data_IF_816594299410
#
_entry.id   IF_816594299410
#
_cell.length_a   1.000
_cell.length_b   1.000
_cell.length_c   1.000
_cell.angle_alpha   90.00
_cell.angle_beta   90.00
_cell.angle_gamma   90.00
#
_symmetry.space_group_name_H-M   'P 1'
#
loop_
_entity.id
_entity.type
_entity.pdbx_description
1 polymer ?
#
# COMPACT_ATOMS: atom_id res chain seq x y z
N UNK A 1 16.71 -19.53 -10.58
CA UNK A 1 15.82 -19.96 -12.04
C UNK A 1 15.50 -18.26 -12.20
N UNK A 2 16.91 -17.82 -12.28
CA UNK A 2 16.52 -16.26 -13.07
C UNK A 2 17.10 -16.22 -14.32
N UNK A 3 17.32 -17.03 -15.30
CA UNK A 3 17.53 -17.23 -16.24
C UNK A 3 16.40 -17.94 -17.65
N UNK A 4 14.95 -17.76 -17.19
CA UNK A 4 13.98 -18.40 -18.41
C UNK A 4 12.81 -16.72 -17.75
N UNK A 5 13.34 -16.06 -17.07
CA UNK A 5 12.74 -14.49 -17.25
C UNK A 5 13.02 -13.79 -18.28
N UNK A 6 14.49 -14.16 -18.92
CA UNK A 6 15.32 -12.61 -19.87
C UNK A 6 14.97 -12.99 -21.21
N UNK A 7 13.69 -13.94 -21.40
CA UNK A 7 12.95 -13.64 -23.02
C UNK A 7 11.92 -12.41 -23.22
N UNK A 8 11.80 -11.23 -22.62
CA UNK A 8 10.51 -10.20 -23.22
C UNK A 8 11.38 -8.94 -22.77
N UNK A 9 13.24 -8.99 -22.43
CA UNK A 9 13.94 -7.57 -22.55
C UNK A 9 14.68 -7.48 -23.78
N UNK A 10 13.97 -6.75 -24.85
CA UNK A 10 14.57 -6.50 -25.69
C UNK A 10 13.71 -5.24 -26.88
N UNK A 11 12.58 -5.37 -26.16
CA UNK A 11 11.73 -4.70 -27.50
C UNK A 11 11.62 -3.02 -27.43
N UNK A 12 11.56 -2.88 -25.68
CA UNK A 12 11.30 -1.07 -25.44
C UNK A 12 12.25 -0.58 -24.53
N UNK A 13 14.14 -0.96 -24.54
CA UNK A 13 15.04 -0.25 -24.16
C UNK A 13 15.74 0.44 -25.24
N UNK A 14 15.07 1.28 -26.29
CA UNK A 14 15.73 2.70 -26.43
C UNK A 14 15.56 3.92 -25.33
N UNK A 15 17.05 4.53 -25.42
CA UNK A 15 17.42 4.79 -23.94
C UNK A 15 17.26 6.18 -24.59
N UNK A 16 16.27 6.91 -24.33
CA UNK A 16 16.31 8.48 -24.04
C UNK A 16 16.93 9.15 -23.11
N UNK A 17 17.95 9.68 -23.31
CA UNK A 17 18.65 10.61 -22.45
C UNK A 17 18.17 11.35 -21.43
N UNK A 18 18.49 11.72 -20.38
CA UNK A 18 17.91 12.88 -19.66
C UNK A 18 17.81 14.18 -19.81
N UNK A 19 16.30 14.86 -20.30
CA UNK A 19 15.96 15.96 -20.03
C UNK A 19 15.71 15.87 -18.76
N UNK A 20 16.32 16.81 -17.95
CA UNK A 20 16.55 17.83 -17.45
C UNK A 20 14.80 18.21 -17.15
N UNK A 21 13.84 17.88 -16.76
CA UNK A 21 12.49 18.63 -16.50
C UNK A 21 12.34 20.23 -16.28
N UNK A 22 12.33 20.65 -17.25
CA UNK A 22 12.25 22.09 -17.13
C UNK A 22 11.21 22.26 -16.70
N UNK A 23 10.93 23.33 -14.81
CA UNK A 23 10.10 23.80 -14.37
C UNK A 23 9.31 24.56 -15.47
N UNK A 24 8.27 23.87 -15.60
CA UNK A 24 6.49 24.60 -16.68
C UNK A 24 6.34 25.90 -15.61
N UNK A 25 7.12 27.00 -15.95
CA UNK A 25 6.30 28.12 -15.75
C UNK A 25 4.58 28.33 -15.83
N UNK A 26 4.15 28.38 -14.85
CA UNK A 26 2.55 27.96 -14.97
C UNK A 26 2.79 30.17 -14.64
N UNK A 27 2.13 30.48 -16.00
CA UNK A 27 1.68 32.01 -15.92
C UNK A 27 -0.11 31.78 -15.23
N UNK A 28 0.50 31.99 -13.70
CA UNK A 28 -0.55 32.60 -12.94
C UNK A 28 -1.25 33.74 -13.38
N UNK A 29 -2.49 33.48 -13.26
CA UNK A 29 -3.58 34.37 -13.40
C UNK A 29 -3.51 35.13 -11.88
N UNK A 30 -3.48 36.27 -11.33
CA UNK A 30 -4.04 36.51 -10.35
C UNK A 30 -5.00 36.48 -10.27
N UNK A 31 -6.21 35.32 -9.91
CA UNK A 31 -7.39 35.63 -9.18
C UNK A 31 -7.00 35.04 -7.69
N UNK A 32 -7.13 35.29 -7.07
CA UNK A 32 -7.26 35.05 -5.23
C UNK A 32 -8.36 34.76 -5.00
N UNK A 33 -8.99 33.70 -5.44
CA UNK A 33 -10.07 32.68 -5.45
C UNK A 33 -9.32 31.75 -4.26
N UNK A 34 -10.53 31.62 -2.82
CA UNK A 34 -9.83 30.56 -2.04
C UNK A 34 -9.95 29.28 -2.97
N UNK A 35 -8.77 29.05 -2.52
CA UNK A 35 -8.44 26.99 -3.21
C UNK A 35 -9.18 26.40 -2.45
N UNK A 36 -10.18 26.15 -3.00
CA UNK A 36 -10.79 24.95 -2.21
C UNK A 36 -9.97 23.52 -2.68
N UNK A 37 -9.18 23.16 -1.09
CA UNK A 37 -8.84 21.61 -1.52
C UNK A 37 -9.90 20.81 -1.28
N UNK A 38 -9.51 19.44 -1.97
CA UNK A 38 -10.90 18.32 -1.76
C UNK A 38 -10.24 17.41 -1.39
N UNK A 39 -8.98 16.66 -1.23
CA UNK A 39 -8.67 15.55 -0.94
C UNK A 39 -7.30 15.74 0.32
N UNK A 40 -7.20 17.01 0.75
CA UNK A 40 -6.44 17.39 2.11
C UNK A 40 -7.16 18.51 2.69
N UNK A 41 -7.73 18.19 4.46
CA UNK A 41 -7.93 19.19 5.41
C UNK A 41 -6.69 20.34 5.72
N UNK A 42 -7.39 21.65 6.08
CA UNK A 42 -6.73 21.87 7.08
C UNK A 42 -6.17 21.55 8.27
N UNK A 43 -4.24 21.93 8.20
CA UNK A 43 -3.74 21.47 9.62
C UNK A 43 -2.69 22.17 9.34
N UNK A 44 -2.03 22.10 10.43
CA UNK A 44 -0.53 22.46 11.24
C UNK A 44 0.43 22.28 10.74
N UNK A 45 0.30 21.09 9.93
CA UNK A 45 1.82 19.79 10.17
C UNK A 45 2.19 19.55 8.24
N UNK A 46 1.16 19.88 7.54
CA UNK A 46 1.22 20.23 6.08
C UNK A 46 1.72 21.48 5.69
N UNK A 47 2.46 22.17 4.74
CA UNK A 47 2.74 23.11 4.46
C UNK A 47 1.58 22.89 3.43
N UNK A 48 1.51 24.60 2.93
CA UNK A 48 0.60 24.80 1.88
C UNK A 48 1.02 23.81 0.31
N UNK A 49 2.48 23.67 -0.11
CA UNK A 49 3.04 23.20 -1.08
C UNK A 49 2.33 21.76 -0.96
N UNK A 50 2.68 21.25 -0.08
CA UNK A 50 2.64 19.73 0.24
C UNK A 50 1.06 19.77 -0.09
N UNK A 51 0.11 20.13 0.44
CA UNK A 51 -1.08 19.99 0.17
C UNK A 51 -1.19 20.07 -1.26
N UNK A 52 -0.99 21.29 -1.92
CA UNK A 52 -1.19 21.38 -3.72
C UNK A 52 -0.51 20.52 -4.30
N UNK A 53 0.60 19.79 -3.84
CA UNK A 53 1.54 18.52 -4.37
C UNK A 53 -0.10 17.23 -4.04
N UNK A 54 -0.49 16.56 -3.07
CA UNK A 54 -1.33 15.80 -2.54
C UNK A 54 -2.48 16.12 -3.61
N UNK A 55 -3.10 17.00 -3.30
CA UNK A 55 -4.60 17.45 -4.52
C UNK A 55 -3.85 17.07 -6.12
N UNK A 56 -2.97 17.49 -6.30
CA UNK A 56 -2.63 17.28 -7.91
C UNK A 56 -2.04 16.32 -8.16
N UNK A 57 -1.21 15.75 -7.10
CA UNK A 57 -0.58 14.19 -7.72
C UNK A 57 -1.37 13.25 -6.55
N UNK A 58 -2.14 13.03 -5.70
CA UNK A 58 -2.84 11.65 -5.13
C UNK A 58 -1.43 11.43 -4.09
N UNK A 59 -0.23 11.67 -4.01
CA UNK A 59 0.30 10.97 -2.98
C UNK A 59 1.45 11.90 -2.64
N UNK A 60 1.56 11.79 -1.43
CA UNK A 60 2.53 12.68 -0.69
C UNK A 60 4.05 11.93 -0.06
N UNK A 61 5.25 11.89 -0.79
CA UNK A 61 6.58 11.37 0.30
C UNK A 61 7.07 12.37 1.45
N UNK A 62 6.93 12.05 2.72
CA UNK A 62 7.38 12.43 3.48
C UNK A 62 8.61 12.01 4.03
N UNK A 63 9.66 12.59 4.26
CA UNK A 63 11.43 11.72 4.12
C UNK A 63 11.47 11.72 5.75
N UNK A 64 11.78 10.89 6.17
CA UNK A 64 12.70 10.23 7.46
C UNK A 64 11.34 10.48 9.03
N UNK A 65 9.91 10.11 8.32
CA UNK A 65 8.84 10.08 9.36
C UNK A 65 8.79 9.61 10.45
N UNK A 66 9.52 7.73 10.20
CA UNK A 66 9.59 7.24 11.35
C UNK A 66 10.74 7.24 11.78
N UNK A 67 11.33 7.45 12.51
CA UNK A 67 12.58 6.92 13.70
C UNK A 67 13.08 5.17 13.36
N UNK A 68 14.12 4.91 13.44
CA UNK A 68 14.73 3.97 13.01
C UNK A 68 14.86 2.82 13.98
N UNK A 69 14.53 3.43 15.41
CA UNK A 69 14.51 2.79 16.42
C UNK A 69 13.43 1.63 16.32
N UNK A 70 12.30 2.74 16.17
CA UNK A 70 10.81 1.77 16.10
C UNK A 70 10.67 0.39 14.54
N UNK A 71 11.32 1.36 13.71
CA UNK A 71 11.39 0.33 12.59
C UNK A 71 12.48 -0.95 12.40
N UNK A 72 13.22 -0.84 13.51
CA UNK A 72 14.13 -1.85 13.80
C UNK A 72 13.26 -3.10 14.78
N UNK A 73 12.40 -2.20 15.61
CA UNK A 73 12.10 -3.53 16.44
C UNK A 73 10.76 -4.02 15.79
N UNK A 74 10.20 -2.71 15.23
CA UNK A 74 9.34 -3.61 13.85
C UNK A 74 9.84 -5.20 13.35
N UNK A 75 10.86 -4.68 12.45
CA UNK A 75 11.82 -5.47 11.88
C UNK A 75 11.90 -6.70 12.61
N UNK A 76 12.62 -6.57 13.96
CA UNK A 76 12.24 -8.10 14.63
C UNK A 76 11.30 -8.74 15.09
N UNK A 77 9.69 -8.13 15.74
CA UNK A 77 8.69 -8.52 15.66
C UNK A 77 8.60 -9.36 14.86
N UNK A 78 8.56 -8.71 13.47
CA UNK A 78 8.00 -9.64 12.36
C UNK A 78 9.34 -10.68 12.33
N UNK A 79 10.14 -11.07 12.25
CA UNK A 79 11.27 -11.91 12.28
C UNK A 79 10.54 -13.30 13.09
N UNK A 80 10.18 -12.31 14.61
CA UNK A 80 10.20 -13.10 15.51
C UNK A 80 8.75 -13.92 15.44
N UNK A 81 7.39 -13.33 14.84
CA UNK A 81 6.45 -13.67 14.41
C UNK A 81 6.39 -15.29 13.41
N UNK A 82 7.41 -14.65 12.10
CA UNK A 82 7.46 -15.80 11.27
C UNK A 82 8.03 -16.95 11.67
N UNK A 83 9.23 -16.50 13.00
CA UNK A 83 9.98 -18.28 13.11
C UNK A 83 9.39 -18.44 14.35
N UNK A 84 8.00 -18.54 14.93
CA UNK A 84 6.92 -18.83 15.87
C UNK A 84 7.85 -18.74 17.20
N UNK A 85 8.21 -17.21 17.41
CA UNK A 85 8.73 -16.77 18.68
C UNK A 85 7.81 -15.78 19.33
N UNK A 86 6.30 -15.81 18.76
CA UNK A 86 5.60 -14.12 18.77
C UNK A 86 4.24 -14.79 18.90
N UNK A 87 3.46 -14.84 19.27
CA UNK A 87 2.27 -15.14 19.32
C UNK A 87 1.73 -14.79 17.70
N UNK A 88 0.24 -14.99 17.03
CA UNK A 88 0.50 -15.03 15.66
C UNK A 88 -1.28 -15.42 15.21
N UNK A 89 -1.35 -16.30 15.53
CA UNK A 89 -2.77 -16.90 15.64
C UNK A 89 -4.26 -16.22 14.84
N UNK A 90 -4.27 -14.92 15.38
CA UNK A 90 -4.99 -13.96 14.35
C UNK A 90 -4.54 -13.40 13.15
N UNK A 91 -3.57 -13.49 12.62
CA UNK A 91 -2.97 -12.63 11.77
C UNK A 91 -2.60 -13.46 10.33
N UNK A 92 -2.37 -13.26 9.38
CA UNK A 92 -2.33 -14.46 7.99
C UNK A 92 -0.66 -13.56 7.77
N UNK A 93 -0.45 -14.65 7.83
CA UNK A 93 1.02 -14.99 7.16
C UNK A 93 0.90 -15.77 5.63
N UNK A 94 1.16 -14.47 4.73
CA UNK A 94 0.94 -14.82 3.17
C UNK A 94 2.77 -15.51 2.74
N UNK A 95 2.45 -16.52 2.44
CA UNK A 95 3.10 -17.09 2.01
C UNK A 95 3.45 -17.30 0.23
N UNK A 96 5.01 -17.02 -0.34
CA UNK A 96 4.83 -17.21 -1.78
C UNK A 96 4.70 -18.51 -2.22
N UNK A 97 3.83 -18.24 -3.24
CA UNK A 97 2.86 -19.80 -3.57
C UNK A 97 3.56 -20.48 -4.07
N UNK A 98 5.21 -19.90 -4.99
CA UNK A 98 6.16 -20.96 -5.67
C UNK A 98 7.12 -21.68 -4.49
N UNK A 99 6.99 -21.18 -3.26
CA UNK A 99 8.38 -21.63 -2.30
C UNK A 99 6.90 -22.14 -0.93
N UNK A 100 5.73 -21.85 -1.29
CA UNK A 100 5.21 -22.27 0.53
C UNK A 100 5.51 -23.92 0.98
N UNK A 101 5.93 -25.03 -0.46
CA UNK A 101 5.93 -26.12 0.32
C UNK A 101 7.67 -26.77 0.27
N UNK A 102 8.65 -25.57 0.35
CA UNK A 102 9.70 -25.59 0.32
C UNK A 102 10.29 -26.08 1.98
N UNK A 103 10.71 -26.37 2.78
CA UNK A 103 11.00 -26.90 3.88
C UNK A 103 12.52 -26.41 4.33
N UNK A 104 13.58 -26.51 3.26
CA UNK A 104 15.37 -25.92 3.30
C UNK A 104 15.30 -24.83 3.46
N UNK A 105 14.96 -23.65 3.03
CA UNK A 105 14.72 -22.11 2.95
C UNK A 105 14.03 -21.62 4.43
N UNK A 106 15.07 -20.35 4.80
CA UNK A 106 14.75 -20.05 5.63
C UNK A 106 12.44 -18.97 5.53
N UNK A 107 12.20 -19.12 6.88
CA UNK A 107 10.67 -18.67 6.85
C UNK A 107 10.27 -17.42 6.42
N UNK A 108 11.50 -16.25 6.35
CA UNK A 108 11.60 -15.10 5.48
C UNK A 108 11.91 -15.18 4.31
N UNK A 109 12.15 -16.39 3.45
CA UNK A 109 12.00 -16.40 1.83
C UNK A 109 10.87 -16.94 1.48
N UNK A 110 10.23 -17.63 2.44
CA UNK A 110 8.66 -18.37 2.28
C UNK A 110 7.46 -17.37 2.43
N UNK A 111 7.97 -17.25 3.66
CA UNK A 111 6.86 -15.76 4.29
C UNK A 111 6.90 -14.53 4.35
N UNK A 112 6.23 -13.64 3.30
CA UNK A 112 6.60 -12.46 2.43
C UNK A 112 6.02 -10.99 3.16
N UNK A 113 4.81 -11.45 3.71
CA UNK A 113 3.77 -10.80 3.84
C UNK A 113 3.04 -11.43 5.49
N UNK A 114 3.43 -9.93 6.16
CA UNK A 114 1.80 -10.25 7.36
C UNK A 114 0.94 -9.17 7.60
N UNK A 115 -0.72 -9.87 7.31
CA UNK A 115 -1.84 -9.34 7.29
C UNK A 115 -2.65 -9.18 9.17
N UNK A 116 -3.28 -8.38 9.33
CA UNK A 116 -3.85 -8.38 10.08
C UNK A 116 -3.88 -8.39 11.57
N UNK A 117 -2.53 -7.62 11.49
CA UNK A 117 -1.57 -7.00 12.71
C UNK A 117 -2.06 -5.65 13.79
N UNK A 118 -3.12 -5.65 13.78
CA UNK A 118 -4.08 -4.58 14.28
C UNK A 118 -4.13 -5.14 15.87
N UNK A 119 -3.91 -6.22 15.87
CA UNK A 119 -3.86 -6.84 17.39
C UNK A 119 -2.31 -7.38 18.08
N UNK A 120 -1.48 -7.10 17.46
CA UNK A 120 -0.11 -6.90 17.77
C UNK A 120 0.52 -5.89 18.07
N UNK A 121 0.49 -6.19 19.56
CA UNK A 121 1.59 -4.66 20.59
C UNK A 121 2.76 -4.27 19.90
N UNK A 122 3.16 -4.63 19.29
CA UNK A 122 4.00 -3.86 18.40
C UNK A 122 4.20 -3.32 17.31
N UNK A 123 3.80 -3.57 16.16
CA UNK A 123 3.14 -3.95 14.94
C UNK A 123 2.04 -2.97 14.64
N UNK A 124 1.17 -2.81 15.52
CA UNK A 124 -0.09 -1.91 15.62
C UNK A 124 0.66 -0.32 15.99
N UNK A 125 2.02 -0.19 16.43
CA UNK A 125 2.55 0.86 16.80
C UNK A 125 2.30 1.92 15.53
N UNK A 126 2.68 1.32 14.30
CA UNK A 126 2.43 1.94 12.88
C UNK A 126 1.17 2.74 12.90
N UNK A 127 0.31 1.98 13.30
CA UNK A 127 -0.96 2.70 12.95
C UNK A 127 -1.28 3.82 13.86
N UNK A 128 -0.42 3.88 14.93
CA UNK A 128 -0.76 5.30 15.97
C UNK A 128 0.46 6.24 15.98
N UNK A 129 0.93 6.58 15.10
CA UNK A 129 1.61 7.66 14.51
C UNK A 129 1.05 8.94 14.34
N UNK A 130 1.80 9.78 14.43
CA UNK A 130 0.80 11.23 13.63
C UNK A 130 0.26 11.44 12.45
N UNK A 131 -0.90 11.31 11.85
CA UNK A 131 -2.00 12.27 11.00
C UNK A 131 -1.11 11.56 9.89
N UNK A 132 -2.91 11.43 9.01
CA UNK A 132 -2.99 10.99 7.57
C UNK A 132 -4.04 11.89 7.30
N UNK A 133 -4.93 12.94 6.60
CA UNK A 133 -5.76 13.05 6.23
C UNK A 133 -6.32 13.23 4.82
N UNK A 134 -7.01 12.18 4.32
CA UNK A 134 -8.32 12.54 3.88
C UNK A 134 -9.19 11.31 4.21
N UNK A 135 -10.72 11.16 4.24
CA UNK A 135 -11.32 10.21 4.97
C UNK A 135 -10.56 9.23 5.19
N UNK A 136 -10.14 8.81 3.38
CA UNK A 136 -9.48 7.28 3.57
C UNK A 136 -8.08 7.11 3.35
N UNK A 137 -6.69 6.88 4.17
CA UNK A 137 -5.50 7.10 2.76
C UNK A 137 -4.59 6.06 3.53
N UNK A 138 -3.79 5.28 2.60
CA UNK A 138 -2.60 4.45 2.85
C UNK A 138 -1.61 5.27 3.19
N UNK A 139 -0.80 4.76 4.87
CA UNK A 139 0.61 5.39 4.91
C UNK A 139 1.22 3.84 4.80
N UNK A 140 2.24 3.92 4.02
CA UNK A 140 3.38 3.17 3.90
C UNK A 140 4.96 3.36 3.77
N UNK A 141 5.67 3.13 4.50
CA UNK A 141 6.61 3.29 5.67
C UNK A 141 8.33 2.15 5.35
N UNK A 142 8.85 2.86 4.42
CA UNK A 142 10.10 1.98 4.15
C UNK A 142 10.92 1.24 5.63
N UNK A 143 11.11 0.30 5.58
CA UNK A 143 11.79 -0.51 7.06
C UNK A 143 13.20 -0.66 6.78
N UNK A 144 13.62 -0.27 5.16
CA UNK A 144 14.96 -0.45 4.60
C UNK A 144 15.25 0.20 3.45
N UNK A 145 16.41 0.70 2.93
CA UNK A 145 16.31 1.56 1.57
C UNK A 145 15.68 0.70 0.26
N UNK A 146 14.62 1.36 -0.25
CA UNK A 146 14.19 0.92 -1.26
C UNK A 146 14.47 1.83 -2.54
N UNK A 147 14.67 1.13 -3.35
CA UNK A 147 15.17 1.29 -4.76
C UNK A 147 14.83 0.65 -5.78
N UNK A 148 14.71 1.25 -6.96
CA UNK A 148 14.26 0.64 -8.61
C UNK A 148 14.76 -0.89 -8.12
N UNK A 149 15.49 -1.02 -8.14
CA UNK A 149 16.21 -2.82 -8.45
C UNK A 149 15.90 -3.80 -7.42
N UNK A 150 15.22 -3.04 -6.04
CA UNK A 150 14.69 -3.89 -4.90
C UNK A 150 13.35 -4.17 -4.96
N UNK A 151 12.35 -3.54 -5.55
CA UNK A 151 11.19 -3.67 -6.13
C UNK A 151 10.59 -2.06 -5.60
N UNK A 152 10.80 -1.02 -5.35
CA UNK A 152 9.75 0.21 -5.06
C UNK A 152 8.71 0.52 -5.58
N UNK A 153 7.90 1.00 -4.65
CA UNK A 153 6.53 1.29 -5.42
C UNK A 153 6.77 2.13 -6.28
N UNK A 154 5.63 2.65 -7.62
CA UNK A 154 5.42 3.01 -8.64
C UNK A 154 4.21 3.89 -8.20
N UNK A 155 3.74 5.08 -8.92
CA UNK A 155 2.12 5.23 -8.93
C UNK A 155 2.19 6.11 -10.19
N UNK A 156 0.87 6.58 -10.12
CA UNK A 156 0.49 7.24 -11.30
C UNK A 156 -0.06 8.71 -11.41
N UNK A 157 0.50 9.80 -10.85
CA UNK A 157 0.27 10.85 -10.82
C UNK A 157 -0.73 11.24 -11.13
N UNK A 158 -1.79 11.93 -10.29
CA UNK A 158 -3.11 12.45 -10.69
C UNK A 158 -4.01 11.75 -10.76
N UNK A 159 -4.23 10.20 -10.93
CA UNK A 159 -5.09 8.81 -10.90
C UNK A 159 -6.31 8.81 -10.25
N UNK A 160 -6.05 9.30 -8.88
CA UNK A 160 -6.86 9.89 -7.82
C UNK A 160 -8.00 10.29 -8.36
N UNK A 161 -8.07 11.08 -9.05
CA UNK A 161 -9.06 11.93 -9.57
C UNK A 161 -10.06 11.41 -10.36
N UNK A 162 -9.10 10.02 -10.97
CA UNK A 162 -10.37 8.82 -11.74
C UNK A 162 -11.24 8.81 -10.87
N UNK A 163 -12.08 7.63 -11.60
CA UNK A 163 -12.77 6.43 -11.04
C UNK A 163 -12.40 5.25 -10.50
N UNK A 164 -13.17 4.42 -9.53
CA UNK A 164 -12.27 3.14 -9.25
C UNK A 164 -12.52 2.37 -10.38
N UNK A 165 -11.28 1.51 -11.20
CA UNK A 165 -11.27 0.90 -11.91
C UNK A 165 -11.60 -0.56 -11.61
N UNK A 166 -11.81 -1.23 -12.66
CA UNK A 166 -12.38 -2.99 -12.75
C UNK A 166 -10.91 -3.55 -12.08
N UNK A 167 -10.63 -4.32 -11.04
CA UNK A 167 -9.72 -5.08 -10.87
C UNK A 167 -10.42 -6.30 -10.77
N UNK A 168 -9.10 -7.24 -11.47
CA UNK A 168 -8.74 -8.63 -11.70
C UNK A 168 -7.91 -9.06 -11.11
N UNK A 169 -7.74 -10.69 -11.46
CA UNK A 169 -6.89 -11.85 -11.00
C UNK A 169 -5.61 -11.17 -12.36
N UNK A 170 -4.48 -11.19 -11.99
CA UNK A 170 -3.56 -11.59 -13.10
C UNK A 170 -3.33 -12.87 -13.64
N UNK A 171 -3.30 -12.92 -15.09
CA UNK A 171 -3.20 -14.11 -15.74
C UNK A 171 -1.57 -14.60 -15.76
N UNK A 172 -0.57 -14.88 -14.66
CA UNK A 172 0.15 -15.30 -14.45
C UNK A 172 0.34 -17.08 -14.30
N UNK A 173 0.91 -17.51 -15.18
CA UNK A 173 1.43 -18.97 -15.30
C UNK A 173 1.11 -19.92 -14.03
N UNK A 174 2.41 -19.00 -12.77
CA UNK A 174 2.19 -20.07 -11.70
C UNK A 174 1.37 -19.03 -10.46
N UNK A 175 0.24 -18.37 -10.92
CA UNK A 175 -0.81 -18.33 -10.15
C UNK A 175 -0.66 -17.27 -9.02
N UNK A 176 -1.45 -16.41 -8.66
CA UNK A 176 -1.22 -14.70 -7.94
C UNK A 176 -2.09 -15.46 -6.30
N UNK A 177 -1.48 -14.05 -5.74
CA UNK A 177 -1.76 -14.74 -4.09
C UNK A 177 -3.24 -14.19 -4.17
N UNK A 178 -3.89 -15.00 -3.19
CA UNK A 178 -5.57 -14.32 -2.94
C UNK A 178 -5.60 -12.99 -2.56
N UNK A 179 -6.30 -12.14 -3.09
CA UNK A 179 -5.95 -10.88 -2.89
C UNK A 179 -5.26 -10.06 -3.66
N UNK A 180 -4.47 -10.49 -4.63
CA UNK A 180 -3.66 -10.14 -5.51
C UNK A 180 -4.24 -9.60 -6.46
N UNK A 181 -5.22 -8.28 -6.86
CA UNK A 181 -5.99 -8.42 -7.73
C UNK A 181 -5.07 -7.06 -8.26
N UNK A 182 -4.82 -6.68 -9.90
CA UNK A 182 -4.47 -5.56 -10.88
C UNK A 182 -5.39 -5.13 -11.84
N UNK A 183 -5.07 -3.82 -11.96
CA UNK A 183 -5.68 -3.33 -13.13
C UNK A 183 -5.03 -3.22 -14.72
N UNK A 184 -5.89 -3.92 -15.65
CA UNK A 184 -5.42 -4.11 -16.76
C UNK A 184 -5.92 -2.83 -17.62
N UNK A 185 -4.82 -2.59 -18.59
CA UNK A 185 -4.71 -1.38 -19.79
C UNK A 185 -4.26 -0.34 -19.06
N UNK A 186 -3.06 -0.27 -17.68
CA UNK A 186 -2.17 0.93 -17.45
C UNK A 186 -0.79 0.11 -17.40
N UNK A 187 -0.62 -0.60 -18.70
CA UNK A 187 0.58 -1.01 -18.27
C UNK A 187 1.76 -0.12 -19.25
N UNK A 188 1.42 0.84 -20.15
CA UNK A 188 2.10 1.81 -20.42
C UNK A 188 1.94 2.95 -20.34
N UNK A 189 1.01 3.48 -19.17
CA UNK A 189 1.42 4.69 -18.58
C UNK A 189 2.36 5.25 -17.80
N UNK A 190 2.79 6.62 -18.09
CA UNK A 190 4.11 7.52 -17.25
C UNK A 190 3.38 6.53 -15.82
N UNK A 191 5.07 6.19 -15.18
CA UNK A 191 4.87 5.67 -13.90
C UNK A 191 6.05 6.81 -12.93
N UNK A 192 5.63 7.17 -11.72
CA UNK A 192 6.60 8.04 -10.95
C UNK A 192 7.18 6.84 -10.03
N UNK A 193 8.58 6.36 -9.92
CA UNK A 193 9.08 5.08 -9.14
C UNK A 193 9.47 6.15 -7.74
N UNK A 194 9.25 5.55 -6.71
CA UNK A 194 8.94 6.08 -5.16
C UNK A 194 10.41 5.30 -4.80
N UNK A 195 11.77 5.96 -5.18
CA UNK A 195 12.96 5.46 -4.36
C UNK A 195 12.87 6.32 -2.53
N UNK A 196 12.87 5.38 -1.32
CA UNK A 196 12.76 5.91 -0.40
C UNK A 196 14.03 5.51 0.09
N UNK A 197 14.45 5.97 1.50
CA UNK A 197 15.71 5.59 2.63
C UNK A 197 14.93 4.76 3.28
N UNK A 198 15.03 4.46 4.54
CA UNK A 198 14.51 3.83 5.53
C UNK A 198 13.84 5.25 6.73
N UNK A 199 12.93 4.75 7.21
CA UNK A 199 11.84 5.89 7.82
C UNK A 199 11.26 6.66 7.09
N UNK A 200 11.48 7.06 5.63
CA UNK A 200 10.55 7.62 4.34
C UNK A 200 9.40 7.21 5.00
N UNK A 201 8.24 7.68 4.77
CA UNK A 201 6.73 7.31 4.49
C UNK A 201 5.72 7.57 3.09
N UNK A 202 5.25 7.34 2.91
CA UNK A 202 4.63 7.78 1.30
C UNK A 202 3.25 7.68 2.22
N UNK A 203 2.52 8.84 2.03
CA UNK A 203 1.58 9.14 1.88
C UNK A 203 0.50 8.56 0.61
N UNK A 204 -0.82 8.10 0.20
CA UNK A 204 -1.45 8.43 -0.63
C UNK A 204 -2.89 7.61 -1.10
N UNK A 205 -4.13 8.03 -1.56
CA UNK A 205 -5.23 8.11 -1.97
C UNK A 205 -5.41 6.85 -2.01
N UNK A 206 -6.55 5.93 -2.08
CA UNK A 206 -7.15 4.94 -1.90
C UNK A 206 -7.35 4.44 -3.66
N UNK A 207 -7.79 5.06 -4.22
CA UNK A 207 -8.15 5.50 -5.90
C UNK A 207 -6.79 5.89 -6.65
N UNK A 208 -5.80 5.84 -5.95
CA UNK A 208 -4.21 6.09 -6.85
C UNK A 208 -3.77 4.93 -7.30
N UNK A 209 -3.97 4.62 -8.11
CA UNK A 209 -2.97 3.30 -8.81
C UNK A 209 -1.60 3.83 -9.14
N UNK A 210 -1.30 2.48 -7.84
CA UNK A 210 0.04 2.29 -7.52
C UNK A 210 0.50 0.78 -7.82
N UNK A 211 1.83 0.03 -7.48
CA UNK A 211 1.91 -1.43 -8.09
C UNK A 211 3.75 -1.15 -7.47
N UNK A 212 4.12 -2.28 -7.41
CA UNK A 212 5.41 -2.65 -6.94
C UNK A 212 6.50 -2.92 -8.35
N UNK A 213 7.52 -2.85 -8.02
CA UNK A 213 8.54 -2.98 -9.21
C UNK A 213 8.97 -4.45 -8.58
N UNK A 214 9.51 -5.16 -9.50
CA UNK A 214 10.34 -6.02 -9.26
C UNK A 214 11.34 -6.15 -8.91
N UNK A 215 11.64 -7.19 -7.77
CA UNK A 215 12.29 -7.53 -7.28
C UNK A 215 13.74 -8.44 -7.65
N UNK A 216 14.78 -7.78 -8.33
CA UNK A 216 15.55 -8.47 -9.19
C UNK A 216 17.52 -8.95 -8.37
N UNK A 217 17.19 -8.39 -6.93
CA UNK A 217 18.25 -8.12 -6.27
C UNK A 217 18.35 -9.68 -5.21
N UNK A 218 19.37 -9.85 -4.45
CA UNK A 218 19.21 -11.15 -3.91
C UNK A 218 18.46 -10.61 -2.29
N UNK A 219 18.00 -9.65 -2.02
CA UNK A 219 17.38 -9.18 -0.99
C UNK A 219 16.04 -9.19 -0.80
N UNK A 220 15.25 -9.34 0.80
CA UNK A 220 13.99 -9.10 1.09
C UNK A 220 14.04 -7.66 1.20
N UNK A 221 13.20 -6.68 0.39
CA UNK A 221 12.49 -5.23 0.67
C UNK A 221 11.19 -5.80 1.51
N UNK A 222 11.89 -4.95 2.66
CA UNK A 222 10.48 -4.80 4.06
C UNK A 222 10.36 -3.28 4.12
N UNK A 223 8.93 -3.66 4.48
CA UNK A 223 7.89 -2.08 4.33
C UNK A 223 6.96 -2.43 5.35
N UNK A 224 6.19 -1.86 5.94
CA UNK A 224 5.41 -1.44 7.06
C UNK A 224 3.92 -0.79 6.43
N UNK A 225 2.65 -0.77 6.51
CA UNK A 225 1.61 -0.26 5.93
C UNK A 225 0.60 -0.09 6.50
N UNK A 226 -0.50 0.84 7.01
CA UNK A 226 -2.04 0.64 6.70
C UNK A 226 -2.30 1.62 6.78
N UNK A 227 -3.96 1.60 6.10
CA UNK A 227 -4.98 1.85 5.34
C UNK A 227 -5.86 2.60 6.88
N UNK A 228 -5.74 3.75 6.59
CA UNK A 228 -6.57 5.05 7.65
C UNK A 228 -7.95 5.16 7.14
N UNK A 229 -8.73 5.26 8.04
CA UNK A 229 -10.14 5.79 7.71
C UNK A 229 -11.01 7.14 8.71
N UNK A 230 -11.23 8.05 8.51
CA UNK A 230 -11.88 8.28 9.40
C UNK A 230 -12.96 7.69 10.17
N UNK A 231 -13.46 8.01 11.65
CA UNK A 231 -14.44 7.22 11.94
C UNK A 231 -15.98 7.24 11.63
N UNK A 232 -16.11 8.63 10.94
CA UNK A 232 -17.45 9.04 10.03
C UNK A 232 -17.47 8.83 8.78
N UNK A 233 -16.83 7.54 7.97
CA UNK A 233 -17.15 6.35 7.02
C UNK A 233 -18.36 5.79 7.89
N UNK A 234 -18.47 5.02 6.31
CA UNK A 234 -19.73 3.89 6.42
C UNK A 234 -19.79 2.99 5.64
N UNK A 235 -19.86 2.14 5.80
CA UNK A 235 -20.12 0.56 4.69
C UNK A 235 -20.67 0.91 4.04
N UNK A 236 -20.61 0.43 2.71
CA UNK A 236 -21.44 0.60 1.18
C UNK A 236 -22.24 -0.39 0.73
N UNK A 237 -22.72 -0.84 0.36
CA UNK A 237 -23.43 -2.49 -0.21
C UNK A 237 -22.81 -2.55 -1.34
N UNK A 238 -21.82 -3.31 -1.88
CA UNK A 238 -20.87 -3.67 -2.99
C UNK A 238 -21.37 -4.36 -4.04
N UNK A 239 -22.84 -5.16 -3.43
CA UNK A 239 -23.65 -5.81 -4.91
C UNK A 239 -23.85 -5.13 -5.77
N UNK A 240 -23.58 -5.91 -7.18
CA UNK A 240 -23.54 -5.26 -8.60
C UNK A 240 -23.05 -4.03 -8.68
N UNK A 241 -21.84 -3.68 -7.61
CA UNK A 241 -20.61 -2.94 -7.80
C UNK A 241 -19.73 -3.45 -8.73
N UNK A 242 -18.74 -2.48 -9.43
CA UNK A 242 -17.00 -3.31 -9.63
C UNK A 242 -16.70 -4.26 -8.51
N UNK A 243 -17.37 -4.01 -7.39
CA UNK A 243 -16.44 -4.34 -5.62
C UNK A 243 -17.25 -5.34 -5.32
N UNK A 244 -18.36 -6.28 -5.99
CA UNK A 244 -18.93 -7.40 -5.44
C UNK A 244 -17.95 -8.60 -5.29
N UNK A 245 -17.22 -9.10 -6.22
CA UNK A 245 -16.08 -10.04 -5.77
C UNK A 245 -15.28 -9.84 -4.52
N UNK A 246 -15.12 -8.67 -4.53
CA UNK A 246 -13.96 -8.55 -2.68
C UNK A 246 -14.71 -9.24 -1.61
N UNK A 247 -16.37 -8.60 -1.71
CA UNK A 247 -17.12 -9.30 -0.55
C UNK A 247 -17.33 -10.85 -0.30
N UNK A 248 -17.53 -11.27 -2.18
CA UNK A 248 -17.46 -12.97 -1.79
C UNK A 248 -16.19 -13.81 -1.29
N UNK A 249 -15.17 -12.79 -1.70
CA UNK A 249 -13.92 -13.20 -0.87
C UNK A 249 -13.30 -13.06 0.38
N UNK A 250 -13.47 -11.87 0.90
CA UNK A 250 -14.21 -11.42 2.47
C UNK A 250 -14.51 -12.50 2.98
N UNK A 251 -15.85 -12.59 2.64
CA UNK A 251 -16.88 -13.68 3.28
C UNK A 251 -16.28 -14.97 3.34
N UNK A 252 -15.34 -15.74 2.14
CA UNK A 252 -15.23 -16.89 2.40
C UNK A 252 -13.21 -16.76 3.16
N UNK A 253 -13.21 -15.94 3.37
CA UNK A 253 -11.57 -15.45 4.14
C UNK A 253 -12.31 -16.14 5.84
N UNK A 254 -13.34 -14.74 6.00
CA UNK A 254 -14.15 -14.62 7.19
C UNK A 254 -14.66 -16.18 8.11
N UNK A 255 -15.25 -16.65 6.51
CA UNK A 255 -15.71 -18.36 7.20
C UNK A 255 -14.41 -19.48 7.80
N UNK A 256 -13.66 -19.24 6.86
CA UNK A 256 -12.14 -20.00 7.01
C UNK A 256 -11.56 -19.54 8.43
N UNK A 257 -12.02 -18.57 8.77
CA UNK A 257 -11.79 -18.14 10.31
C UNK A 257 -12.42 -18.20 11.29
N UNK A 258 -13.63 -19.39 10.92
CA UNK A 258 -14.31 -19.37 12.13
C UNK A 258 -15.45 -17.75 12.11
N UNK A 259 -15.42 -17.41 11.31
CA UNK A 259 -16.61 -16.02 11.52
C UNK A 259 -17.92 -16.46 10.58
N UNK A 260 -18.38 -17.28 10.40
CA UNK A 260 -19.29 -17.51 9.74
C UNK A 260 -20.86 -16.47 9.92
N UNK A 261 -21.68 -16.35 9.02
CA UNK A 261 -22.66 -15.92 8.87
C UNK A 261 -22.50 -14.03 9.48
N UNK A 262 -21.20 -13.43 9.42
CA UNK A 262 -21.42 -12.12 9.06
C UNK A 262 -21.35 -11.45 7.63
N UNK A 263 -21.83 -9.99 7.80
CA UNK A 263 -22.03 -9.69 7.01
C UNK A 263 -20.78 -8.72 6.29
N UNK A 264 -20.94 -7.64 5.09
CA UNK A 264 -19.45 -7.40 4.89
C UNK A 264 -19.21 -6.25 5.58
N UNK A 265 -19.47 -5.22 6.46
CA UNK A 265 -19.18 -4.38 6.95
C UNK A 265 -19.14 -5.15 8.59
N UNK A 266 -19.60 -6.15 9.43
CA UNK A 266 -19.64 -7.02 10.56
C UNK A 266 -17.86 -7.74 10.36
N UNK A 267 -17.94 -7.82 9.11
CA UNK A 267 -16.10 -8.34 9.26
C UNK A 267 -15.01 -7.36 9.15
N UNK A 268 -15.30 -6.18 8.50
CA UNK A 268 -14.64 -5.34 8.66
C UNK A 268 -14.34 -4.23 9.65
N UNK A 269 -15.33 -4.21 10.52
CA UNK A 269 -15.47 -3.81 11.91
C UNK A 269 -15.05 -4.30 12.96
N UNK A 270 -15.21 -6.21 12.74
CA UNK A 270 -14.58 -6.65 13.75
C UNK A 270 -12.88 -6.54 13.13
N UNK A 271 -12.34 -5.88 12.57
CA UNK A 271 -10.84 -5.75 11.89
C UNK A 271 -10.50 -4.26 11.80
N UNK A 272 -11.12 -3.37 12.32
CA UNK A 272 -11.03 -1.74 12.58
C UNK A 272 -10.71 -2.02 13.59
N UNK A 273 -9.60 -0.71 14.01
CA UNK A 273 -9.78 -0.21 15.64
C UNK A 273 -9.03 1.41 15.30
N UNK A 274 -9.97 1.94 16.48
CA UNK A 274 -9.86 3.29 16.90
C UNK A 274 -8.79 3.40 17.12
N UNK A 275 -7.75 4.40 16.80
CA UNK A 275 -6.64 4.62 16.77
C UNK A 275 -6.55 5.87 17.33
N UNK A 276 -7.41 6.73 17.38
CA UNK A 276 -7.64 8.62 18.13
C UNK A 276 -8.81 9.21 17.43
N UNK A 277 -9.18 9.54 18.57
CA UNK A 277 -10.79 10.41 18.39
C UNK A 277 -11.59 9.85 19.13
N UNK A 278 -12.66 9.64 18.40
CA UNK A 278 -14.05 9.01 18.79
C UNK A 278 -14.59 8.06 17.62
N UNK A 279 -14.96 6.69 17.96
CA UNK A 279 -15.79 6.21 17.37
C UNK A 279 -16.95 6.96 16.94
N UNK A 280 -17.74 6.69 15.57
CA UNK A 280 -18.54 6.90 15.23
C UNK A 280 -19.56 6.27 14.43
N UNK A 281 -19.74 5.78 13.41
CA UNK A 281 -20.10 5.42 12.25
C UNK A 281 -19.37 4.17 11.76
N UNK A 282 -18.04 3.46 12.20
CA UNK A 282 -17.29 2.68 11.76
C UNK A 282 -16.45 2.37 13.12
#
# INVERSE_FOLDING_TARGET
MASERLRVIFGHIEYLPHKSVSFYKSNKSKNEGIQRFQYTMDNPKLTMNQRVFYEENGYLLIKNLVKHEYLDRWRQRFMDLIEGRAYSENMTKMKDVSLKDRTDISPERIINKIQDFVWDEVLSEHSRLPEATDRIVCAWTAMEKVHRDNGCLFVVPGSHKGKLEQHEYPNWEKGVNKMYHGVRGFDDVPKQLLEMEKGDTVFFHPVLLHGSGDNVTNHFRKAISCHFAASDCYYIDVKGTLQENIEKEVKEIAKRKGMEGLDFGQIWNLRSRLVRGREITL
#
